data_IF_169384932200
#
_entry.id   IF_169384932200
#
_cell.length_a   1.000
_cell.length_b   1.000
_cell.length_c   1.000
_cell.angle_alpha   90.00
_cell.angle_beta   90.00
_cell.angle_gamma   90.00
#
_symmetry.space_group_name_H-M   'P 1'
#
loop_
_entity.id
_entity.type
_entity.pdbx_description
1 polymer ?
#
# COMPACT_ATOMS: atom_id res chain seq x y z
N UNK A 1 -17.42 -4.89 7.77
CA UNK A 1 -16.24 -4.78 7.54
C UNK A 1 -15.93 -3.47 6.93
N UNK A 2 -14.32 -3.15 7.80
CA UNK A 2 -13.99 -1.47 6.94
C UNK A 2 -13.02 -1.63 5.99
N UNK A 3 -12.49 0.11 5.28
CA UNK A 3 -11.41 -0.53 4.32
C UNK A 3 -10.42 -0.59 5.33
N UNK A 4 -9.62 -0.99 4.41
CA UNK A 4 -8.40 -1.74 4.70
C UNK A 4 -7.38 -0.75 4.95
N UNK A 5 -7.12 0.56 4.07
CA UNK A 5 -6.34 1.40 3.94
C UNK A 5 -6.44 2.33 5.61
N UNK A 6 -7.29 2.85 5.89
CA UNK A 6 -7.68 3.26 7.16
C UNK A 6 -7.46 2.22 8.48
N UNK A 7 -7.33 0.87 8.36
CA UNK A 7 -7.29 0.06 9.29
C UNK A 7 -5.99 -0.16 9.83
N UNK A 8 -5.65 0.11 11.02
CA UNK A 8 -4.50 -0.58 12.27
C UNK A 8 -5.05 -1.88 12.83
N UNK A 9 -3.96 -2.82 12.70
CA UNK A 9 -3.76 -4.10 13.79
C UNK A 9 -2.59 -3.75 14.45
N UNK A 10 -2.45 -3.30 15.74
CA UNK A 10 -1.60 -3.57 16.65
C UNK A 10 -0.80 -4.01 16.78
N UNK A 11 -1.61 -5.82 16.68
CA UNK A 11 -0.19 -6.99 17.07
C UNK A 11 1.21 -7.12 16.53
N UNK A 12 2.01 -7.45 16.92
CA UNK A 12 3.18 -7.09 16.41
C UNK A 12 3.46 -8.99 15.85
N UNK A 13 4.16 -8.77 14.22
CA UNK A 13 5.08 -9.52 14.06
C UNK A 13 6.84 -9.76 14.05
N UNK A 14 7.41 -10.24 13.81
CA UNK A 14 8.99 -10.43 13.89
C UNK A 14 9.41 -10.81 12.09
N UNK A 15 9.92 -9.90 11.45
CA UNK A 15 10.40 -10.17 10.21
C UNK A 15 11.06 -11.60 10.23
N UNK A 16 11.27 -12.13 9.05
CA UNK A 16 11.80 -13.50 9.28
C UNK A 16 12.96 -13.18 8.18
N UNK A 17 13.75 -11.89 7.82
CA UNK A 17 14.87 -11.48 6.94
C UNK A 17 15.48 -10.70 7.93
N UNK A 18 15.17 -9.76 8.98
CA UNK A 18 16.27 -9.20 9.78
C UNK A 18 15.79 -8.99 11.07
N UNK A 19 14.70 -9.63 11.19
CA UNK A 19 14.47 -9.97 13.11
C UNK A 19 13.67 -8.82 13.40
N UNK A 20 13.81 -7.45 12.72
CA UNK A 20 12.45 -6.81 13.01
C UNK A 20 10.99 -6.58 13.24
N UNK A 21 11.36 -5.96 14.42
CA UNK A 21 9.61 -6.21 15.08
C UNK A 21 8.58 -5.26 14.31
N UNK A 22 7.70 -5.62 13.42
CA UNK A 22 6.68 -5.01 13.02
C UNK A 22 4.91 -4.77 13.37
N UNK A 23 4.57 -3.71 13.47
CA UNK A 23 3.04 -3.90 13.04
C UNK A 23 2.48 -4.86 12.13
N UNK A 24 1.47 -5.89 12.55
CA UNK A 24 0.37 -6.62 11.18
C UNK A 24 -0.06 -5.53 10.20
N UNK A 25 -0.65 -4.23 10.65
CA UNK A 25 -1.25 -3.34 9.72
C UNK A 25 -1.16 -1.97 10.21
N UNK A 26 0.00 -1.26 9.77
CA UNK A 26 0.18 0.23 9.68
C UNK A 26 -1.02 0.71 9.03
N UNK A 27 -1.64 1.96 9.74
CA UNK A 27 -2.43 2.64 8.72
C UNK A 27 -2.05 3.89 7.67
N UNK A 28 -2.72 3.72 6.89
CA UNK A 28 -2.47 4.55 5.19
C UNK A 28 -1.26 3.91 4.23
N UNK A 29 -0.84 2.78 4.80
CA UNK A 29 -0.29 1.71 4.23
C UNK A 29 -1.29 0.45 3.43
N UNK A 30 -1.18 0.37 2.47
CA UNK A 30 -1.82 -0.92 1.24
C UNK A 30 -1.43 -1.96 2.16
N UNK A 31 -2.10 -3.05 2.35
CA UNK A 31 -1.74 -4.51 2.76
C UNK A 31 -1.23 -5.33 1.62
N UNK A 32 0.05 -5.95 1.67
CA UNK A 32 0.38 -6.36 0.74
C UNK A 32 -0.30 -7.83 0.45
N UNK A 33 -0.93 -8.25 1.26
CA UNK A 33 -2.12 -9.43 0.95
C UNK A 33 -3.48 -9.62 1.73
N UNK A 34 -4.34 -9.89 1.36
CA UNK A 34 -5.71 -9.89 2.19
C UNK A 34 -5.95 -11.08 3.05
N UNK A 35 -5.13 -11.98 3.27
CA UNK A 35 -4.86 -12.54 3.95
C UNK A 35 -4.68 -14.06 3.56
N UNK A 36 -4.29 -15.18 4.21
CA UNK A 36 -3.95 -16.58 3.85
C UNK A 36 -5.46 -17.69 4.03
N UNK A 37 -5.34 -18.60 3.48
CA UNK A 37 -6.38 -19.37 3.00
C UNK A 37 -6.86 -20.26 4.64
N UNK A 38 -5.49 -20.38 5.34
CA UNK A 38 -5.60 -21.07 6.67
C UNK A 38 -5.92 -19.93 7.63
N UNK A 39 -6.43 -18.74 7.58
CA UNK A 39 -6.69 -17.96 8.78
C UNK A 39 -7.86 -17.42 8.20
N UNK A 40 -8.23 -16.33 8.72
CA UNK A 40 -9.63 -15.27 8.42
C UNK A 40 -9.33 -14.35 7.00
N UNK A 41 -9.50 -14.74 5.81
CA UNK A 41 -9.27 -13.83 4.51
C UNK A 41 -10.02 -12.54 5.03
N UNK A 42 -9.63 -11.51 4.23
CA UNK A 42 -10.28 -10.23 4.83
C UNK A 42 -10.46 -9.49 5.96
N UNK A 43 -9.85 -10.31 6.99
CA UNK A 43 -10.07 -9.99 8.75
C UNK A 43 -8.46 -9.91 8.99
N UNK A 44 -7.61 -10.54 8.75
CA UNK A 44 -6.20 -10.99 9.05
C UNK A 44 -5.18 -10.93 7.81
N UNK A 45 -5.64 -9.72 7.46
CA UNK A 45 -4.48 -9.19 6.26
C UNK A 45 -3.19 -9.25 6.07
N UNK A 46 -2.17 -8.76 5.59
CA UNK A 46 -1.05 -8.89 5.75
C UNK A 46 -0.41 -10.44 6.27
N UNK A 47 -0.83 -11.65 5.81
CA UNK A 47 -0.03 -12.66 6.20
C UNK A 47 1.15 -12.63 5.88
N UNK A 48 1.96 -12.20 4.87
CA UNK A 48 3.41 -12.25 4.55
C UNK A 48 4.04 -11.26 5.85
N UNK A 49 5.01 -12.35 5.97
CA UNK A 49 6.06 -11.97 7.00
C UNK A 49 6.87 -11.70 7.39
N UNK A 50 7.84 -12.22 5.94
CA UNK A 50 8.92 -12.00 5.38
C UNK A 50 10.02 -10.67 5.56
N UNK A 51 9.04 -9.93 5.68
CA UNK A 51 9.52 -8.44 5.73
C UNK A 51 8.45 -7.23 6.19
N UNK A 52 8.91 -6.39 6.52
CA UNK A 52 8.04 -5.68 7.18
C UNK A 52 7.33 -4.59 5.65
N UNK A 53 6.40 -4.79 5.43
CA UNK A 53 5.51 -4.31 4.10
C UNK A 53 5.00 -2.38 4.20
N UNK A 54 4.75 -2.65 5.64
CA UNK A 54 4.41 -1.01 5.92
C UNK A 54 5.39 -0.43 4.99
N UNK A 55 7.31 -0.67 5.27
CA UNK A 55 7.94 0.17 4.87
C UNK A 55 8.25 0.09 2.83
N UNK A 56 7.51 -0.63 2.36
CA UNK A 56 7.13 -0.90 1.25
C UNK A 56 7.29 0.79 0.41
N UNK A 57 7.87 1.07 -0.83
CA UNK A 57 7.47 2.08 -1.85
C UNK A 57 6.52 1.67 -2.83
N UNK A 58 6.22 0.47 -3.12
CA UNK A 58 5.32 0.75 -4.32
C UNK A 58 4.25 0.07 -4.06
N UNK A 59 3.34 -0.65 -3.23
CA UNK A 59 2.18 -1.07 -2.72
C UNK A 59 1.20 0.40 -3.07
N UNK A 60 1.66 0.91 -2.34
CA UNK A 60 0.61 2.46 -1.82
C UNK A 60 0.55 3.08 -3.30
N UNK A 61 1.53 3.09 -4.43
CA UNK A 61 1.33 3.55 -5.74
C UNK A 61 0.76 2.88 -6.76
N UNK A 62 1.15 1.48 -6.30
CA UNK A 62 0.51 0.54 -7.02
C UNK A 62 -1.02 0.54 -6.84
N UNK A 63 -1.56 0.63 -5.81
CA UNK A 63 -3.20 1.38 -5.50
C UNK A 63 -3.28 2.36 -6.22
N UNK A 64 -2.79 3.52 -6.09
CA UNK A 64 -3.26 4.84 -6.88
C UNK A 64 -3.26 4.23 -8.54
N UNK A 65 -1.86 3.95 -9.26
CA UNK A 65 -2.29 3.37 -10.94
C UNK A 65 -3.39 2.60 -10.70
N UNK A 66 -4.11 1.78 -9.70
CA UNK A 66 -4.38 0.61 -9.72
C UNK A 66 -6.29 1.17 -9.76
N UNK A 67 -6.40 1.76 -9.10
CA UNK A 67 -7.65 3.05 -8.97
C UNK A 67 -7.69 3.56 -9.99
N UNK A 68 -7.04 4.34 -11.09
CA UNK A 68 -6.84 5.29 -12.33
C UNK A 68 -7.32 4.24 -13.08
N UNK A 69 -6.62 3.04 -13.15
CA UNK A 69 -6.74 2.22 -14.45
C UNK A 69 -8.51 1.50 -14.03
N UNK A 70 -8.65 0.70 -12.80
CA UNK A 70 -10.01 0.12 -12.75
C UNK A 70 -11.11 1.22 -13.28
N UNK A 71 -10.81 2.59 -12.85
CA UNK A 71 -12.05 3.87 -13.12
C UNK A 71 -11.93 3.95 -14.57
N UNK A 72 -10.89 4.49 -15.37
CA UNK A 72 -11.21 4.35 -16.87
C UNK A 72 -11.04 3.17 -18.11
N UNK A 73 -10.68 1.77 -17.46
CA UNK A 73 -10.96 0.51 -17.78
C UNK A 73 -12.50 -0.11 -18.06
N UNK A 74 -13.36 0.02 -16.61
CA UNK A 74 -14.27 -0.38 -16.01
C UNK A 74 -15.40 0.64 -15.47
N UNK A 75 -14.63 1.36 -14.95
CA UNK A 75 -16.36 2.51 -13.82
C UNK A 75 -16.91 3.60 -14.77
N UNK A 76 -16.10 4.23 -15.78
CA UNK A 76 -16.30 5.36 -16.45
C UNK A 76 -17.09 4.68 -18.03
N UNK A 77 -17.04 3.31 -18.17
CA UNK A 77 -17.15 2.80 -19.31
C UNK A 77 -18.74 1.67 -18.85
N UNK A 78 -18.68 1.26 -17.78
CA UNK A 78 -19.64 0.39 -17.23
C UNK A 78 -20.78 1.22 -16.05
N UNK A 79 -20.50 1.68 -15.92
CA UNK A 79 -21.91 2.48 -14.67
C UNK A 79 -21.90 3.44 -14.94
N UNK A 80 -23.38 3.65 -14.18
CA UNK A 80 -23.97 5.05 -14.82
C UNK A 80 -23.02 6.34 -14.16
N UNK A 81 -23.35 7.05 -14.77
CA UNK A 81 -22.70 8.33 -14.41
C UNK A 81 -22.52 8.97 -12.98
N UNK A 82 -23.33 9.27 -12.24
CA UNK A 82 -23.39 9.35 -10.64
C UNK A 82 -22.78 8.25 -9.58
N UNK A 83 -22.72 7.17 -10.23
CA UNK A 83 -22.01 5.70 -9.05
C UNK A 83 -20.23 5.95 -9.50
N UNK A 84 -20.39 6.10 -10.94
CA UNK A 84 -18.88 6.49 -11.78
C UNK A 84 -18.01 7.80 -10.49
N UNK A 85 -19.20 8.91 -10.78
CA UNK A 85 -18.55 9.89 -10.03
C UNK A 85 -17.66 9.62 -8.31
N UNK A 86 -18.78 9.29 -7.88
CA UNK A 86 -18.88 8.90 -6.17
C UNK A 86 -17.29 7.97 -6.37
N UNK A 87 -17.40 6.78 -7.03
CA UNK A 87 -16.04 5.68 -7.43
C UNK A 87 -14.67 6.94 -7.39
N UNK A 88 -15.08 7.28 -8.43
CA UNK A 88 -13.72 8.65 -8.96
C UNK A 88 -13.45 9.50 -7.63
N UNK A 89 -14.39 10.33 -7.10
CA UNK A 89 -14.20 10.88 -5.47
C UNK A 89 -13.33 9.86 -4.26
N UNK A 90 -14.48 8.70 -4.54
CA UNK A 90 -13.52 7.88 -3.21
C UNK A 90 -11.70 7.82 -3.57
N UNK A 91 -11.85 7.13 -4.81
CA UNK A 91 -10.58 6.67 -5.52
C UNK A 91 -9.36 8.05 -5.36
N UNK A 92 -10.15 9.39 -5.65
CA UNK A 92 -8.73 10.34 -6.14
C UNK A 92 -8.46 10.71 -4.29
N UNK A 93 -9.39 10.40 -3.23
CA UNK A 93 -9.27 10.87 -1.80
C UNK A 93 -8.44 9.87 -0.91
N UNK A 94 -8.52 9.11 -1.66
CA UNK A 94 -7.74 7.80 -1.04
C UNK A 94 -5.86 7.64 -1.47
N UNK A 95 -6.12 8.20 -3.14
CA UNK A 95 -5.33 7.96 -3.45
C UNK A 95 -4.36 9.51 -3.33
N UNK A 96 -4.81 10.55 -2.93
CA UNK A 96 -4.13 12.01 -2.54
C UNK A 96 -3.54 11.85 -1.44
N UNK A 97 -4.13 11.46 -0.27
CA UNK A 97 -3.67 10.80 0.98
C UNK A 97 -2.47 9.56 1.00
N UNK A 98 -2.36 8.96 -0.06
CA UNK A 98 -1.38 7.80 -0.24
C UNK A 98 -0.59 8.78 -0.71
N UNK A 99 -0.39 9.44 -1.81
CA UNK A 99 0.59 10.34 -2.51
C UNK A 99 1.58 10.94 -1.68
N UNK A 100 0.69 12.29 -0.59
CA UNK A 100 1.19 13.00 -0.04
C UNK A 100 1.93 12.01 1.33
N UNK A 101 0.98 11.14 1.90
CA UNK A 101 2.44 10.30 3.07
C UNK A 101 3.71 9.65 2.37
N UNK A 102 3.65 9.33 1.00
CA UNK A 102 4.99 8.95 0.41
C UNK A 102 6.04 10.05 0.38
N UNK A 103 5.20 10.98 -0.28
CA UNK A 103 6.19 12.44 -0.57
C UNK A 103 6.76 12.44 1.18
N UNK A 104 6.11 12.64 2.06
CA UNK A 104 6.29 13.35 3.83
C UNK A 104 7.23 12.08 3.89
N UNK A 105 6.75 11.24 3.62
CA UNK A 105 7.74 9.79 4.75
C UNK A 105 9.30 9.49 4.05
N UNK A 106 9.35 9.60 2.80
CA UNK A 106 9.99 9.05 1.91
C UNK A 106 10.86 9.72 0.71
N UNK A 107 10.25 11.04 0.68
CA UNK A 107 11.29 11.93 -0.13
C UNK A 107 11.93 12.87 0.52
N UNK A 108 13.15 12.38 0.75
CA UNK A 108 14.45 12.72 1.76
C UNK A 108 15.15 13.93 1.33
N UNK A 109 15.45 14.37 -0.29
CA UNK A 109 15.73 15.54 -0.64
C UNK A 109 14.69 16.59 -1.62
N UNK A 110 13.54 16.27 -1.53
CA UNK A 110 12.61 17.09 -1.45
C UNK A 110 12.84 17.28 -3.74
N UNK A 111 13.00 16.21 -4.22
CA UNK A 111 13.37 16.14 -5.49
C UNK A 111 11.84 16.33 -6.35
N UNK A 112 10.90 15.34 -5.38
CA UNK A 112 9.18 14.92 -5.87
C UNK A 112 8.90 13.28 -5.55
N UNK A 113 10.64 12.53 -6.05
CA UNK A 113 10.54 11.42 -5.93
C UNK A 113 10.92 10.68 -4.56
N UNK A 114 10.56 9.08 -4.17
CA UNK A 114 10.35 8.75 -2.73
C UNK A 114 11.74 7.75 -3.03
N UNK A 115 12.67 7.42 -2.14
CA UNK A 115 13.95 7.08 -2.09
C UNK A 115 13.55 6.09 -1.30
N UNK A 116 14.19 4.83 -2.43
CA UNK A 116 14.57 3.27 -1.65
C UNK A 116 15.62 3.28 -0.74
N UNK A 117 15.33 2.34 0.36
CA UNK A 117 15.64 2.99 1.70
C UNK A 117 17.25 1.94 1.77
N UNK A 118 17.60 1.66 1.08
CA UNK A 118 18.94 0.54 0.65
C UNK A 118 18.73 -1.01 1.43
N UNK A 119 17.38 -1.44 1.78
CA UNK A 119 16.65 -2.85 1.66
C UNK A 119 16.13 -2.96 0.70
N UNK A 120 15.53 -3.95 1.11
CA UNK A 120 14.29 -4.81 -0.01
C UNK A 120 13.07 -4.76 0.39
N UNK A 121 12.39 -3.62 -0.35
CA UNK A 121 11.35 -2.35 0.12
C UNK A 121 10.45 -2.37 -1.03
N UNK A 122 10.28 -3.53 -1.74
CA UNK A 122 9.09 -3.41 -3.07
C UNK A 122 9.13 -4.80 -3.04
N UNK A 123 8.20 -4.93 -4.32
CA UNK A 123 8.22 -6.77 -5.31
C UNK A 123 9.33 -7.21 -5.05
N UNK A 124 10.19 -6.93 -5.72
CA UNK A 124 11.38 -8.12 -5.63
C UNK A 124 12.16 -7.76 -4.39
N UNK A 125 11.55 -8.85 -3.58
CA UNK A 125 11.55 -8.76 -1.80
C UNK A 125 13.04 -9.23 -1.73
N UNK A 126 13.81 -9.79 -2.42
CA UNK A 126 15.09 -10.07 -2.40
C UNK A 126 16.38 -9.19 -3.31
N UNK A 127 15.75 -8.20 -3.72
CA UNK A 127 16.56 -7.57 -4.20
C UNK A 127 16.63 -6.00 -3.77
N UNK A 128 17.75 -5.55 -2.96
CA UNK A 128 18.39 -3.98 -2.54
C UNK A 128 18.22 -3.18 -3.75
N UNK A 129 17.21 -2.06 -3.24
CA UNK A 129 17.52 -0.55 -3.70
C UNK A 129 18.01 0.15 -3.40
N UNK A 130 18.11 1.38 -4.27
CA UNK A 130 18.87 2.17 -2.92
C UNK A 130 18.49 4.00 -3.38
N UNK A 131 17.68 5.07 -2.88
CA UNK A 131 17.38 5.77 -3.29
C UNK A 131 17.22 6.00 -4.58
N UNK A 132 16.67 7.25 -5.13
CA UNK A 132 16.42 7.69 -6.85
C UNK A 132 17.39 9.06 -7.51
N UNK A 133 17.80 8.70 -8.57
CA UNK A 133 18.15 9.60 -9.61
C UNK A 133 17.29 10.45 -10.82
#
# INVERSE_FOLDING_TARGET
>A
MGDQFTRKDSRRATSWCDGTKMEIKTKYHIPHDLGQPHAEPWVQTNSYILHDTAVWRDLNLKFVLSCWRDYKLIVEKCFKPKDADKILQYFYKESEMVVRNALEDWDADGDGMIENSGTADQTYDMWTMTGTR
#
